data_IF_287321826928
#
_entry.id   IF_287321826928
#
_cell.length_a   1.000
_cell.length_b   1.000
_cell.length_c   1.000
_cell.angle_alpha   90.00
_cell.angle_beta   90.00
_cell.angle_gamma   90.00
#
_symmetry.space_group_name_H-M   'P 1'
#
loop_
_entity.id
_entity.type
_entity.pdbx_description
1 polymer ?
#
# COMPACT_ATOMS: atom_id res chain seq x y z
N UNK A 1 38.27 7.81 -11.44
CA UNK A 1 37.05 6.29 -12.03
C UNK A 1 36.62 5.37 -11.01
N UNK A 2 36.22 5.19 -10.50
CA UNK A 2 35.90 4.09 -9.44
C UNK A 2 34.56 3.38 -9.77
N UNK A 3 34.30 2.98 -10.12
CA UNK A 3 32.84 2.19 -11.10
C UNK A 3 32.58 0.78 -9.86
N UNK A 4 31.86 1.38 -8.36
CA UNK A 4 31.70 -0.29 -8.34
C UNK A 4 30.18 0.06 -7.46
N UNK A 5 29.79 -0.53 -8.84
CA UNK A 5 27.98 -0.59 -8.60
C UNK A 5 28.25 -0.76 -6.90
N UNK A 6 27.37 -0.49 -5.92
CA UNK A 6 27.05 -0.98 -4.63
C UNK A 6 26.50 -1.96 -5.12
N UNK A 7 26.54 -3.68 -4.56
CA UNK A 7 25.60 -4.86 -4.63
C UNK A 7 25.12 -4.56 -3.40
N UNK A 8 23.54 -4.31 -3.40
CA UNK A 8 22.68 -3.28 -3.27
C UNK A 8 22.90 -3.93 -1.53
N UNK A 9 22.71 -2.75 -0.60
CA UNK A 9 22.89 -2.55 0.94
C UNK A 9 22.42 -4.13 1.26
N UNK A 10 23.60 -4.91 2.03
CA UNK A 10 23.30 -5.78 2.65
C UNK A 10 22.21 -6.13 3.76
N UNK A 11 21.39 -7.25 3.84
CA UNK A 11 20.49 -7.29 3.93
C UNK A 11 19.95 -6.98 5.70
N UNK A 12 19.38 -5.90 5.54
CA UNK A 12 18.69 -5.26 6.48
C UNK A 12 18.67 -6.39 7.51
N UNK A 13 19.27 -6.60 9.34
CA UNK A 13 18.98 -7.29 9.67
C UNK A 13 17.77 -7.48 10.02
N UNK A 14 16.98 -8.76 10.81
CA UNK A 14 15.61 -9.33 10.67
C UNK A 14 14.90 -8.00 11.07
N UNK A 15 15.19 -7.52 12.59
CA UNK A 15 14.93 -5.95 12.75
C UNK A 15 14.49 -5.08 11.97
N UNK A 16 15.82 -4.87 11.10
CA UNK A 16 15.81 -3.81 9.99
C UNK A 16 14.55 -4.15 8.94
N UNK A 17 14.81 -4.93 8.58
CA UNK A 17 13.94 -5.50 7.45
C UNK A 17 12.28 -5.98 8.16
N UNK A 18 11.90 -6.32 9.08
CA UNK A 18 10.60 -6.15 10.09
C UNK A 18 10.41 -4.41 9.78
N UNK A 19 11.38 -3.35 10.44
CA UNK A 19 10.70 -1.77 10.31
C UNK A 19 10.77 -1.31 9.35
N UNK A 20 11.35 -1.76 7.98
CA UNK A 20 11.12 -1.78 6.91
C UNK A 20 10.28 -1.86 6.18
N UNK A 21 9.56 -2.90 6.36
CA UNK A 21 8.27 -3.73 6.30
C UNK A 21 7.23 -3.06 6.95
N UNK A 22 7.12 -2.32 7.48
CA UNK A 22 6.66 -1.98 8.70
C UNK A 22 5.87 -0.51 8.57
N UNK A 23 7.44 0.29 7.60
CA UNK A 23 7.15 1.64 7.27
C UNK A 23 6.80 1.74 6.04
N UNK A 24 6.70 0.55 4.85
CA UNK A 24 6.24 0.43 3.86
C UNK A 24 4.71 -0.04 3.81
N UNK A 25 4.74 -0.61 4.77
CA UNK A 25 3.28 -1.08 5.14
C UNK A 25 2.00 0.19 5.31
N UNK A 26 2.73 0.99 6.46
CA UNK A 26 2.07 2.42 6.68
C UNK A 26 1.91 3.18 5.95
N UNK A 27 2.79 3.28 5.02
CA UNK A 27 3.15 4.52 3.86
C UNK A 27 2.23 4.16 2.95
N UNK A 28 2.26 2.89 2.54
CA UNK A 28 0.92 2.35 1.50
C UNK A 28 -0.74 2.51 1.92
N UNK A 29 -0.54 2.08 2.95
CA UNK A 29 -2.31 2.44 3.62
C UNK A 29 -2.45 3.77 3.74
N UNK A 30 -1.58 4.41 4.25
CA UNK A 30 -1.94 6.19 4.44
C UNK A 30 -2.31 6.65 2.93
N UNK A 31 -1.50 6.19 1.80
CA UNK A 31 -1.72 6.41 1.05
C UNK A 31 -2.99 5.89 0.42
N UNK A 32 -3.20 4.80 0.45
CA UNK A 32 -4.80 3.97 -0.20
C UNK A 32 -5.68 4.70 0.51
N UNK A 33 -5.70 4.57 1.73
CA UNK A 33 -6.59 5.46 2.67
C UNK A 33 -6.85 7.07 2.22
N UNK A 34 -6.03 7.52 1.97
CA UNK A 34 -6.02 8.91 1.60
C UNK A 34 -6.60 9.22 0.10
N UNK A 35 -6.54 8.15 -0.78
CA UNK A 35 -6.85 8.06 -2.42
C UNK A 35 -8.68 7.86 -2.31
N UNK A 36 -8.98 6.84 -1.04
CA UNK A 36 -10.35 7.01 -1.12
C UNK A 36 -11.17 7.98 -0.46
N UNK A 37 -10.71 8.73 0.85
CA UNK A 37 -10.82 10.00 1.01
C UNK A 37 -11.17 11.00 0.47
N UNK A 38 -9.97 10.91 -0.73
CA UNK A 38 -10.19 11.75 -2.02
C UNK A 38 -11.38 11.67 -3.50
N UNK A 39 -11.46 10.55 -3.19
CA UNK A 39 -12.57 9.69 -4.18
C UNK A 39 -13.94 10.17 -4.03
N UNK A 40 -14.30 10.59 -2.99
CA UNK A 40 -15.73 10.55 -2.34
C UNK A 40 -16.43 11.14 -3.65
N UNK A 41 -16.27 12.12 -4.51
CA UNK A 41 -16.43 12.77 -5.70
C UNK A 41 -16.62 11.86 -7.07
N UNK A 42 -15.95 10.78 -6.88
CA UNK A 42 -16.01 9.51 -7.98
C UNK A 42 -15.91 8.08 -7.83
N UNK A 43 -16.65 7.42 -7.33
CA UNK A 43 -16.40 6.29 -6.96
C UNK A 43 -15.89 5.08 -8.01
N UNK A 44 -14.73 4.81 -7.85
CA UNK A 44 -14.50 3.94 -8.92
C UNK A 44 -14.30 2.28 -8.39
N UNK A 45 -15.77 1.87 -8.37
CA UNK A 45 -15.86 0.41 -7.77
C UNK A 45 -14.87 0.42 -5.95
N UNK A 46 -15.50 0.73 -5.64
CA UNK A 46 -15.05 1.21 -4.04
C UNK A 46 -16.34 0.87 -3.21
N UNK A 47 -16.28 -0.71 -2.62
CA UNK A 47 -17.07 -0.93 -1.72
C UNK A 47 -16.37 -0.76 -0.10
N UNK A 48 -17.03 0.33 0.23
CA UNK A 48 -17.16 0.64 2.08
C UNK A 48 -18.40 -0.03 2.56
N UNK A 49 -17.73 -0.91 3.65
CA UNK A 49 -18.53 -1.67 4.72
C UNK A 49 -18.24 -1.00 6.21
N UNK A 50 -19.41 0.21 6.72
CA UNK A 50 -18.94 0.68 7.80
C UNK A 50 -19.37 -0.37 8.92
N UNK A 51 -20.20 -1.31 8.70
CA UNK A 51 -20.49 -1.81 10.08
C UNK A 51 -19.07 -2.76 10.35
N UNK A 52 -18.12 -2.96 9.52
CA UNK A 52 -16.54 -3.96 9.71
C UNK A 52 -15.54 -3.45 9.28
N UNK A 53 -15.69 -1.45 9.23
CA UNK A 53 -14.71 -0.90 8.80
C UNK A 53 -13.52 -1.56 8.27
N UNK A 54 -14.48 -1.53 6.82
CA UNK A 54 -13.32 -1.93 5.99
C UNK A 54 -13.68 -1.80 4.04
N UNK A 55 -12.70 -1.77 3.80
CA UNK A 55 -12.88 -1.13 1.96
C UNK A 55 -11.73 -1.92 0.89
N UNK A 56 -12.77 -2.71 0.03
CA UNK A 56 -12.18 -2.99 -0.83
C UNK A 56 -12.34 -1.77 -2.49
N UNK A 57 -11.00 -1.78 -3.31
CA UNK A 57 -11.37 -1.62 -4.45
C UNK A 57 -10.45 -2.11 -5.70
N UNK A 58 -10.79 -1.82 -7.07
CA UNK A 58 -10.24 -2.38 -7.86
C UNK A 58 -8.97 -1.96 -8.16
N UNK A 59 -7.45 -2.54 -8.27
CA UNK A 59 -5.98 -2.11 -8.10
C UNK A 59 -6.07 -1.70 -9.58
N UNK A 60 -6.21 0.03 -9.83
CA UNK A 60 -6.46 0.42 -11.13
C UNK A 60 -4.65 1.39 -11.32
N UNK A 61 -4.31 1.28 -12.41
CA UNK A 61 -3.35 2.39 -12.69
C UNK A 61 -3.10 3.59 -12.26
N UNK A 62 -4.06 3.91 -11.78
CA UNK A 62 -4.15 5.47 -11.06
C UNK A 62 -3.60 5.07 -9.31
N UNK A 63 -3.84 4.16 -8.78
CA UNK A 63 -3.59 3.63 -7.33
C UNK A 63 -2.31 3.52 -7.49
N UNK A 64 -1.75 2.30 -8.57
CA UNK A 64 0.25 2.69 -9.03
C UNK A 64 1.09 3.68 -8.97
N UNK A 65 0.10 4.59 -9.87
CA UNK A 65 0.85 5.87 -10.33
C UNK A 65 0.95 6.60 -9.20
N UNK A 66 0.11 6.94 -8.21
CA UNK A 66 -0.31 7.71 -7.02
C UNK A 66 0.72 7.05 -6.19
N UNK A 67 1.15 6.08 -5.69
CA UNK A 67 1.64 5.16 -5.04
C UNK A 67 3.47 5.53 -5.19
N UNK A 68 3.42 4.72 -7.10
CA UNK A 68 4.65 5.82 -7.13
C UNK A 68 5.66 6.86 -6.90
N UNK A 69 4.31 7.78 -7.62
CA UNK A 69 5.42 9.11 -6.89
C UNK A 69 5.08 9.66 -5.49
N UNK A 70 4.37 8.52 -4.48
CA UNK A 70 4.60 9.50 -3.31
C UNK A 70 5.77 8.88 -2.42
N UNK A 71 5.78 7.54 -3.00
CA UNK A 71 7.11 6.76 -2.22
C UNK A 71 8.52 6.73 -2.87
N UNK A 72 8.82 6.87 -4.25
CA UNK A 72 9.32 7.15 -5.78
C UNK A 72 9.81 5.72 -5.78
N UNK A 73 9.25 4.67 -5.68
CA UNK A 73 9.62 3.00 -5.41
C UNK A 73 8.27 2.77 -7.13
N UNK A 74 9.13 2.04 -7.50
CA UNK A 74 9.32 1.06 -8.64
C UNK A 74 7.73 0.61 -8.62
N UNK A 75 6.66 0.57 -9.98
CA UNK A 75 5.54 0.31 -10.00
C UNK A 75 5.58 -1.76 -9.75
N UNK A 76 7.07 -1.98 -10.34
CA UNK A 76 6.75 -3.89 -9.93
C UNK A 76 7.33 -3.72 -8.30
N UNK A 77 8.15 -3.19 -7.77
CA UNK A 77 8.61 -2.97 -6.22
C UNK A 77 7.18 -2.68 -5.92
N UNK A 78 6.35 -1.73 -6.15
CA UNK A 78 4.77 -1.45 -5.52
C UNK A 78 3.73 -2.81 -5.41
N UNK A 79 3.99 -3.72 -6.56
CA UNK A 79 3.23 -4.48 -6.38
C UNK A 79 3.79 -5.71 -6.12
N UNK A 80 4.92 -5.94 -5.29
CA UNK A 80 5.22 -7.03 -4.38
C UNK A 80 5.29 -6.94 -3.13
N UNK A 81 5.42 -5.25 -3.04
CA UNK A 81 4.84 -4.76 -1.75
C UNK A 81 3.45 -5.02 -1.26
N UNK A 82 2.59 -4.61 -2.43
CA UNK A 82 0.91 -5.16 -1.86
C UNK A 82 0.83 -6.75 -1.83
N UNK A 83 1.68 -7.18 -2.17
CA UNK A 83 1.25 -8.95 -2.16
C UNK A 83 2.01 -9.30 -1.22
N UNK A 84 3.33 -9.14 -0.45
CA UNK A 84 3.73 -9.37 0.78
C UNK A 84 3.03 -8.66 1.94
N UNK A 85 1.85 -7.69 1.89
CA UNK A 85 1.62 -6.99 3.23
C UNK A 85 0.26 -7.57 2.92
N UNK A 86 -0.34 -8.73 2.39
CA UNK A 86 -1.62 -9.23 1.53
C UNK A 86 -2.76 -8.33 1.23
N UNK A 87 -2.56 -7.45 0.76
CA UNK A 87 -3.69 -5.97 0.55
C UNK A 87 -4.17 -6.41 -0.74
N UNK A 88 -3.45 -7.35 -1.65
CA UNK A 88 -3.57 -7.26 -3.00
C UNK A 88 -4.40 -9.15 -3.00
N UNK A 89 -5.57 -9.30 -3.39
CA UNK A 89 -6.18 -10.25 -3.59
C UNK A 89 -6.34 -10.28 -5.32
N UNK A 90 -6.81 -11.55 -5.80
CA UNK A 90 -6.84 -12.02 -6.76
C UNK A 90 -8.86 -12.78 -7.10
N UNK A 91 -9.63 -11.18 -7.75
CA UNK A 91 -10.94 -11.68 -7.87
C UNK A 91 -11.31 -11.96 -9.41
N UNK A 92 -12.09 -12.64 -10.02
CA UNK A 92 -12.70 -12.59 -11.32
C UNK A 92 -11.67 -11.80 -12.24
N UNK A 93 -10.46 -12.72 -12.75
CA UNK A 93 -9.54 -12.53 -13.05
C UNK A 93 -8.86 -10.83 -13.11
N UNK A 94 -8.96 -10.02 -11.92
CA UNK A 94 -8.97 -8.41 -11.71
C UNK A 94 -8.20 -8.83 -10.29
N UNK A 95 -7.30 -8.02 -9.92
CA UNK A 95 -6.43 -7.82 -8.62
C UNK A 95 -7.44 -6.40 -8.07
N UNK A 96 -7.88 -7.03 -6.76
CA UNK A 96 -8.65 -6.21 -5.79
C UNK A 96 -7.71 -6.05 -4.70
N UNK A 97 -7.52 -4.58 -4.21
CA UNK A 97 -7.23 -3.85 -3.13
C UNK A 97 -8.01 -3.98 -1.86
N UNK A 98 -7.91 -4.84 -1.06
CA UNK A 98 -8.39 -5.11 0.30
C UNK A 98 -7.71 -4.68 1.45
N UNK A 99 -8.33 -4.08 2.61
CA UNK A 99 -7.94 -3.17 3.52
C UNK A 99 -8.74 -3.87 4.75
N UNK A 100 -8.26 -4.22 5.70
CA UNK A 100 -9.29 -4.76 6.72
C UNK A 100 -9.17 -3.67 8.18
N UNK A 101 -10.59 -4.01 8.91
CA UNK A 101 -10.58 -3.29 9.68
C UNK A 101 -9.38 -2.73 10.39
N UNK A 102 -8.22 -3.94 10.80
CA UNK A 102 -7.06 -3.41 11.94
C UNK A 102 -6.01 -2.79 11.06
N UNK A 103 -6.10 -2.64 9.45
CA UNK A 103 -5.46 -1.53 8.69
C UNK A 103 -5.87 -0.37 9.09
N UNK A 104 -6.97 0.00 8.70
CA UNK A 104 -7.79 0.99 8.74
C UNK A 104 -7.71 1.61 9.98
N UNK A 105 -8.01 1.47 11.05
CA UNK A 105 -8.01 1.46 12.22
C UNK A 105 -6.73 2.41 12.90
N UNK A 106 -5.40 1.72 12.29
CA UNK A 106 -4.14 1.61 12.69
C UNK A 106 -3.99 2.94 12.10
N UNK A 107 -4.24 3.16 10.36
CA UNK A 107 -4.20 4.49 10.03
C UNK A 107 -4.50 5.37 10.21
N UNK A 108 -6.51 5.21 11.07
CA UNK A 108 -6.71 6.54 11.10
C UNK A 108 -6.02 6.50 12.91
N UNK A 109 -6.01 5.98 13.49
CA UNK A 109 -5.45 6.26 14.34
C UNK A 109 -3.53 7.01 14.35
N UNK A 110 -2.91 6.35 13.71
CA UNK A 110 -1.72 7.21 13.67
C UNK A 110 -2.22 8.68 12.77
N UNK A 111 -3.24 8.93 12.06
CA UNK A 111 -3.43 10.18 11.33
C UNK A 111 -4.22 11.35 12.81
N UNK A 112 -4.39 10.67 14.11
CA UNK A 112 -5.24 11.43 14.87
C UNK A 112 -4.33 11.42 16.03
N UNK A 113 -2.86 10.92 16.05
CA UNK A 113 -1.83 11.39 17.00
C UNK A 113 -0.88 12.18 16.98
#
# INVERSE_FOLDING_TARGET
MEGKAGTPEKPLSALGLLSYRSYWKQTILEILVNLEKESHDHPQISVMCSSYYFFATLLTHKHLRDICNKTSIKKKDVLTTLQLLNVIQYYKSQHILVIDRDMVETVEYILEG
#
